data_IF_824534666654
#
_entry.id   IF_824534666654
#
_cell.length_a   1.000
_cell.length_b   1.000
_cell.length_c   1.000
_cell.angle_alpha   90.00
_cell.angle_beta   90.00
_cell.angle_gamma   90.00
#
_symmetry.space_group_name_H-M   'P 1'
#
loop_
_entity.id
_entity.type
_entity.pdbx_description
1 polymer ?
#
# COMPACT_ATOMS: atom_id res chain seq x y z
N UNK A 1 4.93 -7.21 22.18
CA UNK A 1 4.43 -7.56 20.39
C UNK A 1 4.30 -8.53 19.93
N UNK A 2 2.68 -8.22 19.32
CA UNK A 2 1.72 -9.58 19.18
C UNK A 2 2.34 -10.17 17.27
N UNK A 3 3.54 -11.32 17.94
CA UNK A 3 4.30 -11.66 16.40
C UNK A 3 2.64 -12.04 16.09
N UNK A 4 1.58 -11.58 14.71
CA UNK A 4 0.51 -11.79 13.89
C UNK A 4 1.06 -13.00 13.26
N UNK A 5 1.23 -14.29 13.08
CA UNK A 5 1.00 -15.29 12.85
C UNK A 5 0.72 -15.52 10.97
N UNK A 6 1.15 -14.81 10.16
CA UNK A 6 0.41 -14.23 8.71
C UNK A 6 0.35 -15.77 8.17
N UNK A 7 -0.93 -16.05 8.04
CA UNK A 7 -1.41 -17.60 7.63
C UNK A 7 -1.29 -17.20 6.05
N UNK A 8 -1.49 -18.22 5.19
CA UNK A 8 -1.07 -18.32 3.86
C UNK A 8 -2.08 -19.09 3.30
N UNK A 9 -3.02 -18.93 2.45
CA UNK A 9 -3.49 -19.85 1.59
C UNK A 9 -3.50 -19.97 0.18
N UNK A 10 -3.90 -21.38 -0.73
CA UNK A 10 -4.00 -21.38 -2.07
C UNK A 10 -5.10 -21.03 -2.50
N UNK A 11 -4.10 -21.00 -4.29
CA UNK A 11 -5.82 -20.25 -4.82
C UNK A 11 -6.88 -21.65 -4.58
N UNK A 12 -6.53 -22.54 -4.44
CA UNK A 12 -7.74 -23.77 -4.62
C UNK A 12 -8.56 -23.29 -3.07
N UNK A 13 -7.56 -23.12 -1.75
CA UNK A 13 -8.13 -23.18 -0.80
C UNK A 13 -9.31 -21.54 -0.60
N UNK A 14 -8.28 -20.59 -1.43
CA UNK A 14 -9.23 -19.22 -1.75
C UNK A 14 -10.09 -19.10 -2.48
N UNK A 15 -10.64 -20.17 -3.23
CA UNK A 15 -11.93 -20.40 -3.98
C UNK A 15 -12.97 -21.36 -3.35
N UNK A 16 -12.19 -21.84 -3.10
CA UNK A 16 -13.21 -22.91 -1.53
C UNK A 16 -13.99 -22.11 -0.80
N UNK A 17 -12.94 -20.87 0.19
CA UNK A 17 -13.39 -20.46 0.96
C UNK A 17 -14.47 -18.77 0.52
N UNK A 18 -14.33 -18.38 -0.42
CA UNK A 18 -15.00 -17.54 -1.20
C UNK A 18 -16.30 -17.99 -2.34
N UNK A 19 -16.12 -19.47 -2.27
CA UNK A 19 -17.41 -19.54 -3.23
C UNK A 19 -16.73 -19.64 -5.03
N UNK A 20 -15.76 -18.79 -5.09
CA UNK A 20 -15.53 -18.03 -6.81
C UNK A 20 -14.48 -18.77 -7.39
N UNK A 21 -14.73 -18.56 -9.12
CA UNK A 21 -13.84 -19.32 -9.83
C UNK A 21 -13.18 -18.89 -10.03
N UNK A 22 -12.18 -19.68 -10.56
CA UNK A 22 -10.45 -19.04 -11.03
C UNK A 22 -10.32 -17.68 -11.62
N UNK A 23 -11.43 -17.54 -12.79
CA UNK A 23 -11.69 -15.84 -13.26
C UNK A 23 -11.67 -15.09 -12.59
N UNK A 24 -12.79 -15.09 -11.09
CA UNK A 24 -12.94 -14.74 -10.07
C UNK A 24 -12.10 -13.69 -9.28
N UNK A 25 -11.19 -15.14 -9.04
CA UNK A 25 -10.12 -14.78 -7.89
C UNK A 25 -9.01 -13.75 -9.10
N UNK A 26 -8.72 -14.04 -10.56
CA UNK A 26 -7.91 -13.00 -11.08
C UNK A 26 -7.99 -11.79 -11.49
N UNK A 27 -9.98 -11.61 -11.25
CA UNK A 27 -10.64 -10.17 -11.41
C UNK A 27 -10.14 -9.31 -9.76
N UNK A 28 -10.06 -10.30 -8.73
CA UNK A 28 -9.90 -9.78 -7.35
C UNK A 28 -8.19 -9.35 -7.60
N UNK A 29 -7.62 -10.28 -7.85
CA UNK A 29 -6.00 -9.71 -8.45
C UNK A 29 -5.90 -8.58 -8.94
N UNK A 30 -6.06 -8.53 -10.08
CA UNK A 30 -6.10 -7.35 -11.23
C UNK A 30 -6.60 -5.92 -10.61
N UNK A 31 -7.52 -6.00 -9.51
CA UNK A 31 -8.35 -4.66 -9.77
C UNK A 31 -7.38 -4.67 -7.76
N UNK A 32 -6.68 -5.24 -7.46
CA UNK A 32 -6.00 -4.84 -6.29
C UNK A 32 -6.47 -5.47 -4.82
N UNK A 33 -7.60 -6.00 -5.16
CA UNK A 33 -8.47 -6.51 -3.74
C UNK A 33 -7.85 -7.84 -2.91
N UNK A 34 -7.32 -8.45 -3.66
CA UNK A 34 -6.69 -9.57 -3.10
C UNK A 34 -5.40 -10.18 -3.28
N UNK A 35 -4.33 -9.78 -2.17
CA UNK A 35 -2.58 -10.08 -2.61
C UNK A 35 -2.33 -10.99 -2.95
N UNK A 36 -1.68 -11.32 -4.10
CA UNK A 36 -0.95 -12.59 -4.36
C UNK A 36 0.81 -12.72 -4.32
N UNK A 37 1.24 -13.28 -3.36
CA UNK A 37 2.43 -13.68 -3.57
C UNK A 37 2.71 -14.79 -4.19
N UNK A 38 4.14 -14.40 -5.07
CA UNK A 38 5.19 -15.37 -5.68
C UNK A 38 5.87 -16.60 -4.49
N UNK A 39 6.00 -17.60 -4.01
CA UNK A 39 6.57 -18.11 -3.35
C UNK A 39 7.94 -19.61 -3.76
N UNK A 40 8.59 -18.91 -3.98
CA UNK A 40 9.98 -20.36 -4.86
C UNK A 40 9.80 -19.80 -6.06
N UNK A 41 9.09 -19.00 -6.52
CA UNK A 41 8.89 -18.51 -8.43
C UNK A 41 7.75 -18.73 -8.55
N UNK A 42 7.19 -19.94 -8.54
CA UNK A 42 6.00 -20.71 -9.02
C UNK A 42 4.63 -20.59 -8.18
N UNK A 43 4.91 -20.69 -6.82
CA UNK A 43 3.31 -20.26 -6.30
C UNK A 43 2.67 -19.62 -5.93
N UNK A 44 1.45 -19.44 -5.75
CA UNK A 44 0.60 -18.00 -5.47
C UNK A 44 0.19 -18.43 -3.58
N UNK A 45 0.63 -17.57 -3.37
CA UNK A 45 -0.27 -17.97 -2.14
C UNK A 45 -0.64 -16.17 -1.52
N UNK A 46 -1.78 -16.41 -1.01
CA UNK A 46 -3.27 -15.43 -0.39
C UNK A 46 -2.94 -15.35 1.42
N UNK A 47 -2.83 -13.95 1.72
CA UNK A 47 -3.08 -13.90 2.96
C UNK A 47 -4.49 -14.16 3.62
N UNK A 48 -4.38 -15.10 4.43
CA UNK A 48 -5.70 -15.04 5.29
C UNK A 48 -6.49 -14.33 5.54
N UNK A 49 -6.03 -13.02 6.30
CA UNK A 49 -6.85 -12.25 6.74
C UNK A 49 -7.35 -11.16 5.62
N UNK A 50 -7.06 -11.19 4.27
CA UNK A 50 -7.70 -10.93 3.40
C UNK A 50 -8.84 -11.20 2.80
N UNK A 51 -8.48 -12.78 2.73
CA UNK A 51 -9.42 -13.58 2.16
C UNK A 51 -10.46 -13.95 3.21
N UNK A 52 -10.36 -13.92 4.45
CA UNK A 52 -11.75 -13.41 5.42
C UNK A 52 -12.13 -12.37 5.37
N UNK A 53 -11.30 -11.11 4.95
CA UNK A 53 -11.93 -9.72 5.22
C UNK A 53 -13.19 -9.95 3.64
N UNK A 54 -12.39 -10.46 2.79
CA UNK A 54 -13.49 -10.26 1.28
C UNK A 54 -14.65 -10.91 1.41
N UNK A 55 -14.51 -12.30 2.13
CA UNK A 55 -15.87 -12.52 2.70
C UNK A 55 -17.06 -12.07 3.23
N UNK A 56 -16.62 -10.79 4.28
CA UNK A 56 -16.98 -10.63 5.26
C UNK A 56 -18.30 -9.67 4.64
N UNK A 57 -17.59 -8.66 3.21
CA UNK A 57 -17.98 -7.73 2.67
C UNK A 57 -17.49 -6.48 3.20
N UNK A 58 -16.77 -6.77 4.23
CA UNK A 58 -15.53 -5.60 4.78
C UNK A 58 -15.03 -5.27 3.43
N UNK A 59 -14.75 -3.80 3.13
CA UNK A 59 -13.22 -3.44 2.59
C UNK A 59 -12.13 -3.88 2.98
N UNK A 60 -11.71 -4.65 3.03
CA UNK A 60 -10.05 -5.13 3.46
C UNK A 60 -8.90 -3.58 2.82
N UNK A 61 -8.80 -3.17 4.05
CA UNK A 61 -7.89 -1.86 3.99
C UNK A 61 -6.49 -2.48 4.31
N UNK A 62 -5.27 -2.45 3.33
CA UNK A 62 -4.23 -3.60 3.90
C UNK A 62 -3.97 -2.71 4.99
N UNK A 63 -3.46 -3.23 6.57
CA UNK A 63 -2.88 -2.26 7.38
C UNK A 63 -2.22 -1.45 7.22
N UNK A 64 -1.14 -1.36 6.03
CA UNK A 64 -0.20 -0.36 5.40
C UNK A 64 -0.91 0.90 4.42
N UNK A 65 -2.29 0.66 4.69
CA UNK A 65 -3.05 1.70 4.02
C UNK A 65 -3.61 2.49 5.08
N UNK A 66 -4.22 1.47 6.30
CA UNK A 66 -4.54 1.97 7.14
C UNK A 66 -4.03 2.69 8.24
N UNK A 67 -2.55 2.59 8.02
CA UNK A 67 -1.65 3.26 8.93
C UNK A 67 -0.91 5.10 8.02
N UNK A 68 -1.50 4.59 6.99
CA UNK A 68 -1.14 5.97 5.68
C UNK A 68 -2.12 7.19 5.81
N UNK A 69 -2.12 7.34 6.36
CA UNK A 69 -2.88 8.90 7.11
C UNK A 69 -1.93 9.77 5.90
N UNK A 70 -3.00 10.39 5.17
CA UNK A 70 -2.86 11.45 4.20
C UNK A 70 -1.78 12.16 4.55
N UNK A 71 -1.59 12.44 6.07
CA UNK A 71 -0.01 13.35 6.42
C UNK A 71 1.12 12.56 6.38
N UNK A 72 1.06 11.41 6.62
CA UNK A 72 2.25 10.44 6.12
C UNK A 72 3.10 10.96 4.54
N UNK A 73 2.06 11.09 4.18
CA UNK A 73 2.65 11.17 2.09
C UNK A 73 2.70 12.42 2.04
N UNK A 74 1.81 13.53 3.06
CA UNK A 74 2.27 15.11 2.81
C UNK A 74 3.49 15.06 3.67
N UNK A 75 4.25 14.62 4.86
CA UNK A 75 5.50 14.18 5.07
C UNK A 75 6.52 13.91 4.36
N UNK A 76 6.01 12.83 4.22
CA UNK A 76 7.22 12.14 3.18
C UNK A 76 7.56 13.07 1.93
N UNK A 77 6.73 13.77 1.11
CA UNK A 77 6.72 14.47 0.17
C UNK A 77 7.51 15.73 0.62
N UNK A 78 7.35 16.69 1.90
CA UNK A 78 8.22 17.54 2.48
C UNK A 78 9.55 16.92 3.14
N UNK A 79 9.57 15.93 3.53
CA UNK A 79 11.01 15.20 3.58
C UNK A 79 11.97 15.43 2.43
N UNK A 80 11.47 15.33 1.26
CA UNK A 80 11.89 14.87 -0.21
C UNK A 80 12.05 16.50 -0.66
N UNK A 81 11.58 17.08 -0.70
CA UNK A 81 11.29 18.77 -1.07
C UNK A 81 11.74 19.40 -0.71
N UNK A 82 12.43 19.37 1.23
CA UNK A 82 12.96 20.47 2.05
C UNK A 82 14.37 21.02 1.60
N UNK A 83 14.92 20.30 0.99
CA UNK A 83 16.55 21.07 -0.10
C UNK A 83 16.10 22.04 -0.91
N UNK A 84 14.92 21.80 -1.44
CA UNK A 84 14.58 22.44 -2.73
C UNK A 84 14.01 23.71 -2.02
N UNK A 85 12.83 24.09 -1.01
CA UNK A 85 12.15 24.45 -0.62
C UNK A 85 13.04 25.90 0.01
N UNK A 86 14.23 25.13 1.04
CA UNK A 86 14.86 25.82 1.57
C UNK A 86 16.32 26.79 0.61
N UNK A 87 16.46 26.25 -0.72
CA UNK A 87 17.30 26.90 -1.64
C UNK A 87 16.40 27.85 -2.39
N UNK A 88 14.97 28.11 -2.33
CA UNK A 88 14.41 28.47 -3.38
C UNK A 88 14.26 29.75 -2.82
N UNK A 89 13.99 29.58 -0.93
CA UNK A 89 13.67 30.35 -0.45
C UNK A 89 14.96 31.32 -0.11
N UNK A 90 16.35 30.80 -0.02
CA UNK A 90 17.67 31.47 0.30
C UNK A 90 18.07 32.13 -1.31
N UNK A 91 17.27 32.13 -2.17
CA UNK A 91 17.51 32.38 -3.40
C UNK A 91 16.74 33.91 -3.67
N UNK A 92 15.49 33.36 -3.23
CA UNK A 92 14.60 34.48 -3.32
C UNK A 92 14.88 35.75 -1.97
N UNK A 93 15.63 35.54 -1.18
CA UNK A 93 16.23 36.58 -0.47
C UNK A 93 16.87 37.25 -1.02
N UNK A 94 18.05 36.37 -1.30
CA UNK A 94 19.23 36.95 -2.08
C UNK A 94 19.12 37.91 -3.19
N UNK A 95 18.07 37.82 -4.27
CA UNK A 95 17.73 38.46 -4.81
C UNK A 95 17.07 40.13 -4.90
N UNK A 96 16.16 39.75 -3.68
CA UNK A 96 15.50 40.73 -3.10
C UNK A 96 16.41 41.94 -1.92
N UNK A 97 17.64 41.27 -1.21
CA UNK A 97 18.43 42.04 -0.76
C UNK A 97 19.56 42.67 -1.92
N UNK A 98 19.87 42.13 -3.02
CA UNK A 98 20.26 42.30 -4.32
C UNK A 98 19.67 43.25 -4.54
N UNK A 99 17.91 43.68 -5.05
CA UNK A 99 17.58 44.79 -5.67
C UNK A 99 17.52 46.18 -4.78
N UNK A 100 17.39 46.20 -3.76
CA UNK A 100 17.13 47.11 -2.65
C UNK A 100 18.29 47.35 -2.01
N UNK A 101 19.98 46.71 -2.52
CA UNK A 101 21.22 47.98 -2.41
C UNK A 101 21.64 48.29 -3.88
#
# INVERSE_FOLDING_TARGET
>A
MKGTIVAFLTEEEVQHYLGKTPADIQKLMKRGKLTAFRVGGSYIRFKKEEVVALKSGKKFIAPEELGRSQLERFRDFWKFYSFYVITSVCLLVFIILFFQL
#
